data_IF_094332535703
#
_entry.id   IF_094332535703
#
_cell.length_a   1.000
_cell.length_b   1.000
_cell.length_c   1.000
_cell.angle_alpha   90.00
_cell.angle_beta   90.00
_cell.angle_gamma   90.00
#
_symmetry.space_group_name_H-M   'P 1'
#
loop_
_entity.id
_entity.type
_entity.pdbx_description
1 polymer ?
#
# COMPACT_ATOMS: atom_id res chain seq x y z
N UNK A 1 -14.54 -27.04 3.35
CA UNK A 1 -13.27 -25.68 3.06
C UNK A 1 -12.76 -25.42 1.93
N UNK A 2 -12.10 -25.85 1.05
CA UNK A 2 -12.03 -25.64 -0.62
C UNK A 2 -13.01 -24.93 -1.33
N UNK A 3 -14.40 -25.13 -1.05
CA UNK A 3 -16.08 -24.93 -1.93
C UNK A 3 -16.05 -23.00 -1.98
N UNK A 4 -15.60 -22.48 -0.54
CA UNK A 4 -15.68 -21.48 -0.31
C UNK A 4 -14.94 -19.91 -1.03
N UNK A 5 -14.02 -20.51 -1.83
CA UNK A 5 -12.61 -19.73 -2.24
C UNK A 5 -13.03 -19.18 -3.81
N UNK A 6 -13.49 -20.43 -4.42
CA UNK A 6 -13.74 -20.52 -5.95
C UNK A 6 -15.26 -19.07 -6.11
N UNK A 7 -15.76 -19.90 -5.01
CA UNK A 7 -17.59 -18.50 -4.91
C UNK A 7 -16.74 -16.95 -4.61
N UNK A 8 -15.59 -16.67 -3.97
CA UNK A 8 -15.41 -15.55 -3.72
C UNK A 8 -14.69 -14.90 -4.85
N UNK A 9 -13.90 -16.18 -5.54
CA UNK A 9 -12.79 -15.17 -7.16
C UNK A 9 -14.05 -14.89 -7.48
N UNK A 10 -15.31 -15.85 -8.26
CA UNK A 10 -16.58 -15.30 -9.15
C UNK A 10 -16.74 -14.00 -8.91
N UNK A 11 -17.74 -14.05 -7.73
CA UNK A 11 -18.19 -12.37 -7.06
C UNK A 11 -17.10 -11.03 -7.44
N UNK A 12 -15.94 -11.61 -6.97
CA UNK A 12 -14.90 -10.13 -7.07
C UNK A 12 -14.34 -10.25 -8.28
N UNK A 13 -14.88 -10.92 -9.60
CA UNK A 13 -13.85 -10.91 -10.65
C UNK A 13 -14.74 -11.17 -12.10
N UNK A 14 -16.39 -11.01 -11.67
CA UNK A 14 -17.27 -11.08 -12.58
C UNK A 14 -17.38 -12.35 -14.05
N UNK A 15 -17.22 -13.92 -13.48
CA UNK A 15 -18.14 -14.64 -13.97
C UNK A 15 -16.92 -14.82 -15.52
N UNK A 16 -16.70 -16.12 -15.40
CA UNK A 16 -15.76 -17.16 -16.34
C UNK A 16 -14.54 -16.28 -17.00
N UNK A 17 -13.56 -16.34 -15.57
CA UNK A 17 -12.00 -16.81 -15.71
C UNK A 17 -12.12 -18.10 -16.65
N UNK A 18 -12.50 -17.64 -17.84
CA UNK A 18 -11.62 -18.62 -18.92
C UNK A 18 -10.27 -18.78 -18.32
N UNK A 19 -10.25 -19.77 -18.06
CA UNK A 19 -8.41 -20.48 -17.62
C UNK A 19 -8.01 -19.65 -18.92
N UNK A 20 -7.33 -18.85 -19.05
CA UNK A 20 -6.33 -18.66 -20.17
C UNK A 20 -6.10 -19.56 -20.75
N UNK A 21 -6.43 -19.96 -21.61
CA UNK A 21 -5.54 -21.31 -22.09
C UNK A 21 -4.17 -20.53 -22.62
N UNK A 22 -3.08 -21.22 -21.84
CA UNK A 22 -1.78 -21.07 -21.79
C UNK A 22 -1.18 -20.59 -23.38
N UNK A 23 -1.27 -19.09 -23.43
CA UNK A 23 -1.09 -18.40 -24.36
C UNK A 23 1.03 -18.55 -24.09
N UNK A 24 1.36 -19.08 -24.55
CA UNK A 24 2.88 -19.38 -24.56
C UNK A 24 3.16 -18.36 -25.29
N UNK A 25 2.72 -17.18 -24.63
CA UNK A 25 3.41 -16.12 -24.60
C UNK A 25 5.07 -16.06 -23.58
N UNK A 26 6.48 -16.58 -24.31
CA UNK A 26 7.57 -16.52 -23.84
C UNK A 26 7.74 -15.10 -23.55
N UNK A 27 7.14 -14.24 -22.89
CA UNK A 27 8.03 -13.23 -22.92
C UNK A 27 9.34 -13.12 -21.94
N UNK A 28 10.56 -12.28 -22.80
CA UNK A 28 11.80 -12.51 -22.39
C UNK A 28 11.56 -11.42 -21.20
N UNK A 29 12.34 -12.13 -19.70
CA UNK A 29 12.73 -10.96 -18.90
C UNK A 29 13.12 -9.91 -19.10
N UNK A 30 12.84 -8.85 -18.21
CA UNK A 30 13.42 -7.50 -18.79
C UNK A 30 14.84 -7.55 -18.00
N UNK A 31 15.25 -8.00 -17.19
CA UNK A 31 16.37 -8.28 -16.60
C UNK A 31 16.42 -9.50 -15.27
N UNK A 32 17.61 -10.07 -14.61
CA UNK A 32 17.46 -10.88 -13.79
C UNK A 32 16.89 -10.34 -12.81
N UNK A 33 15.91 -10.95 -11.94
CA UNK A 33 15.17 -10.27 -10.66
C UNK A 33 15.92 -9.86 -9.41
N UNK A 34 16.30 -8.72 -8.73
CA UNK A 34 16.75 -8.30 -7.62
C UNK A 34 15.59 -7.75 -6.84
N UNK A 35 15.57 -8.17 -5.11
CA UNK A 35 14.91 -7.26 -4.68
C UNK A 35 15.58 -6.96 -3.57
N UNK A 36 15.29 -5.71 -3.05
CA UNK A 36 16.25 -4.69 -1.87
C UNK A 36 15.27 -4.29 -1.08
N UNK A 37 14.85 -5.24 -0.26
CA UNK A 37 14.41 -4.53 0.97
C UNK A 37 14.88 -3.52 2.02
N UNK A 38 14.46 -2.58 2.52
CA UNK A 38 15.07 -1.59 3.06
C UNK A 38 14.74 -2.25 4.32
N UNK A 39 15.35 -1.54 5.75
CA UNK A 39 15.34 -2.01 6.86
C UNK A 39 14.29 -2.75 7.32
N UNK A 40 13.26 -1.66 7.30
CA UNK A 40 11.84 -1.39 7.46
C UNK A 40 10.99 -2.37 6.95
N UNK A 41 11.48 -2.58 5.31
CA UNK A 41 10.91 -3.90 4.66
C UNK A 41 11.19 -4.90 4.91
N UNK A 42 12.08 -5.46 5.75
CA UNK A 42 12.93 -7.00 5.37
C UNK A 42 12.42 -8.19 5.63
N UNK A 43 11.49 -8.20 7.18
CA UNK A 43 10.49 -9.11 6.65
C UNK A 43 9.35 -9.15 5.52
N UNK A 44 8.64 -8.07 4.84
CA UNK A 44 7.74 -8.47 3.75
C UNK A 44 8.58 -9.33 2.42
N UNK A 45 10.15 -8.08 2.73
CA UNK A 45 11.20 -8.31 1.27
C UNK A 45 11.39 -10.16 1.41
N UNK A 46 11.42 -10.71 2.47
CA UNK A 46 12.01 -11.72 2.97
C UNK A 46 10.71 -12.98 2.75
N UNK A 47 9.42 -12.78 3.05
CA UNK A 47 8.28 -13.10 2.41
C UNK A 47 7.86 -13.37 1.16
N UNK A 48 8.05 -11.81 0.15
CA UNK A 48 7.92 -11.86 -1.13
C UNK A 48 9.09 -12.86 -1.88
N UNK A 49 10.10 -12.68 -1.50
CA UNK A 49 11.02 -13.71 -1.98
C UNK A 49 11.19 -15.42 -1.38
N UNK A 50 10.35 -15.97 -0.64
CA UNK A 50 10.12 -17.14 -0.41
C UNK A 50 9.29 -17.78 -1.45
N UNK A 51 7.76 -16.20 -1.33
CA UNK A 51 6.57 -17.11 -2.52
C UNK A 51 7.20 -17.13 -4.16
N UNK A 52 8.21 -16.02 -4.21
CA UNK A 52 8.56 -15.97 -5.72
C UNK A 52 9.57 -17.12 -6.11
N UNK A 53 10.86 -17.67 -4.86
CA UNK A 53 11.67 -18.84 -4.88
C UNK A 53 10.42 -20.12 -4.82
N UNK A 54 9.50 -20.30 -4.65
CA UNK A 54 8.62 -21.28 -4.18
C UNK A 54 7.72 -21.25 -6.38
N UNK A 55 7.00 -20.45 -6.22
CA UNK A 55 6.44 -20.19 -7.53
C UNK A 55 7.54 -20.61 -9.20
N UNK A 56 8.75 -20.21 -8.49
CA UNK A 56 9.65 -20.99 -9.77
C UNK A 56 10.10 -22.24 -9.54
N UNK A 57 10.21 -22.84 -7.76
CA UNK A 57 10.06 -24.45 -8.35
C UNK A 57 9.39 -25.04 -8.84
N UNK A 58 7.83 -24.36 -8.63
CA UNK A 58 6.66 -25.44 -9.39
C UNK A 58 6.43 -25.30 -10.58
N UNK A 59 7.13 -23.63 -11.38
CA UNK A 59 7.19 -23.40 -12.66
C UNK A 59 8.69 -24.69 -13.06
N UNK A 60 9.23 -25.04 -12.62
CA UNK A 60 10.79 -25.94 -13.24
C UNK A 60 10.17 -26.91 -14.18
N UNK A 61 8.77 -27.14 -14.16
CA UNK A 61 8.13 -28.06 -15.08
C UNK A 61 7.83 -27.44 -16.68
N UNK A 62 7.86 -26.16 -16.79
CA UNK A 62 7.24 -25.51 -18.09
C UNK A 62 8.33 -25.29 -19.01
N UNK A 63 9.40 -26.15 -18.92
CA UNK A 63 10.49 -26.37 -19.93
C UNK A 63 10.92 -24.77 -20.21
N UNK A 64 11.10 -24.18 -19.71
CA UNK A 64 11.74 -22.91 -20.37
C UNK A 64 12.75 -22.27 -19.95
N UNK A 65 14.06 -23.52 -20.75
CA UNK A 65 15.76 -23.56 -20.99
C UNK A 65 16.47 -22.78 -21.59
N UNK A 66 15.74 -21.91 -21.94
CA UNK A 66 16.71 -20.84 -23.20
C UNK A 66 17.57 -19.65 -22.51
N UNK A 67 18.30 -19.87 -22.74
CA UNK A 67 19.47 -18.64 -22.03
C UNK A 67 19.04 -17.17 -22.10
N UNK A 68 18.02 -16.85 -22.18
CA UNK A 68 17.02 -16.03 -21.94
C UNK A 68 16.42 -15.86 -20.26
N UNK A 69 16.19 -17.13 -19.72
CA UNK A 69 16.13 -17.37 -18.61
C UNK A 69 16.97 -17.45 -17.82
N UNK A 70 18.28 -17.47 -18.05
CA UNK A 70 19.55 -17.70 -17.38
C UNK A 70 19.56 -16.97 -16.49
N UNK A 71 19.80 -17.09 -14.89
CA UNK A 71 19.45 -16.80 -13.98
C UNK A 71 18.33 -16.00 -13.12
N UNK A 72 17.21 -16.89 -14.07
CA UNK A 72 15.72 -16.57 -13.21
C UNK A 72 15.30 -17.39 -12.17
N UNK A 73 16.23 -18.23 -12.18
CA UNK A 73 15.81 -19.08 -11.49
C UNK A 73 16.91 -19.06 -10.29
N UNK A 74 17.13 -18.61 -9.05
CA UNK A 74 17.41 -18.50 -8.05
C UNK A 74 17.26 -19.12 -6.76
N UNK A 75 18.49 -19.18 -5.66
CA UNK A 75 17.90 -19.76 -4.15
C UNK A 75 17.43 -18.74 -3.24
N UNK A 76 17.59 -17.61 -4.08
CA UNK A 76 17.26 -15.91 -3.42
C UNK A 76 17.39 -14.90 -4.27
N UNK A 77 16.46 -14.10 -4.52
CA UNK A 77 16.38 -12.75 -4.88
C UNK A 77 16.58 -11.69 -4.00
N UNK A 78 16.92 -11.94 -3.03
CA UNK A 78 17.27 -10.98 -2.11
C UNK A 78 19.16 -10.22 -2.55
N UNK A 79 19.14 -9.13 -2.63
CA UNK A 79 20.39 -8.44 -2.94
C UNK A 79 21.04 -7.91 -1.47
N UNK A 80 21.97 -8.09 -1.03
CA UNK A 80 22.65 -7.37 -0.12
C UNK A 80 23.04 -6.34 -0.46
N UNK A 81 22.16 -5.05 0.68
CA UNK A 81 22.71 -3.93 0.79
C UNK A 81 22.07 -3.15 1.93
N UNK A 82 22.58 -2.38 2.43
CA UNK A 82 22.66 -1.70 3.62
C UNK A 82 22.77 0.09 3.22
N UNK A 83 22.46 0.73 5.08
CA UNK A 83 22.47 2.01 4.89
C UNK A 83 22.93 2.22 6.12
N UNK A 84 24.65 2.23 6.07
CA UNK A 84 24.62 2.58 7.61
C UNK A 84 24.93 4.24 7.92
N UNK A 85 24.55 4.68 9.22
CA UNK A 85 24.83 5.52 9.68
C UNK A 85 26.21 5.99 10.13
N UNK A 86 26.69 7.43 9.82
CA UNK A 86 27.65 7.91 10.96
C UNK A 86 27.11 8.51 12.15
N UNK A 87 27.94 9.13 13.44
CA UNK A 87 27.70 9.87 14.54
C UNK A 87 26.92 10.72 14.10
N UNK A 88 26.99 11.55 13.34
CA UNK A 88 26.58 12.84 12.88
C UNK A 88 24.80 12.56 12.28
N UNK A 89 24.58 10.93 12.02
CA UNK A 89 23.38 10.84 11.64
C UNK A 89 23.49 10.94 10.04
N UNK A 90 25.06 11.37 9.20
CA UNK A 90 24.03 11.03 7.86
C UNK A 90 24.43 9.33 7.79
N UNK A 91 23.96 9.34 6.49
CA UNK A 91 24.07 7.99 5.64
C UNK A 91 24.51 7.92 4.91
N UNK A 92 25.02 6.41 4.51
CA UNK A 92 25.67 6.12 3.01
C UNK A 92 24.96 4.77 2.37
N UNK A 93 24.45 4.54 1.34
CA UNK A 93 24.02 3.58 0.46
C UNK A 93 25.06 2.49 -0.36
N UNK A 94 24.82 1.40 0.45
CA UNK A 94 25.69 -0.17 0.17
C UNK A 94 25.48 -0.98 -0.34
N UNK A 95 25.65 -1.49 -1.72
CA UNK A 95 25.03 -2.68 -2.64
C UNK A 95 26.50 -3.72 -2.58
N UNK A 96 26.36 -4.46 -1.68
CA UNK A 96 27.68 -5.78 -1.80
C UNK A 96 27.87 -6.54 -2.72
N UNK A 97 26.88 -6.70 -3.49
CA UNK A 97 27.03 -7.55 -5.03
C UNK A 97 26.53 -6.31 -6.35
N UNK A 98 26.62 -6.98 -7.52
CA UNK A 98 26.50 -6.71 -8.77
C UNK A 98 24.97 -6.66 -9.13
N UNK A 99 24.25 -5.77 -9.32
CA UNK A 99 22.92 -5.51 -10.30
C UNK A 99 23.22 -4.94 -11.30
N UNK A 100 24.56 -5.20 -11.47
CA UNK A 100 24.33 -4.80 -13.17
C UNK A 100 23.11 -5.61 -14.73
N UNK A 101 22.46 -4.74 -14.74
CA UNK A 101 21.54 -5.46 -15.89
C UNK A 101 20.23 -6.25 -15.00
N UNK A 102 20.33 -5.98 -14.32
CA UNK A 102 19.09 -6.55 -12.87
C UNK A 102 17.75 -5.52 -13.47
N UNK A 103 16.66 -6.18 -13.15
CA UNK A 103 15.15 -5.33 -12.81
C UNK A 103 15.13 -5.55 -11.47
N UNK A 104 15.45 -4.60 -10.90
CA UNK A 104 15.50 -4.18 -9.31
C UNK A 104 14.07 -3.45 -8.69
N UNK A 105 14.01 -4.05 -7.68
CA UNK A 105 12.69 -4.26 -7.20
C UNK A 105 12.91 -3.55 -5.34
N UNK A 106 13.19 -2.41 -5.04
CA UNK A 106 12.90 -1.59 -3.69
C UNK A 106 12.24 -1.34 -3.05
N UNK A 107 11.72 -2.05 -1.82
CA UNK A 107 10.70 -2.38 -0.84
C UNK A 107 11.13 -1.33 0.26
N UNK A 108 10.28 -0.43 0.63
CA UNK A 108 10.67 0.89 1.45
C UNK A 108 9.26 0.82 2.23
N UNK A 109 9.54 0.81 3.59
CA UNK A 109 8.44 1.43 4.36
C UNK A 109 8.47 2.69 5.29
N UNK A 110 7.77 3.75 4.68
CA UNK A 110 8.32 5.05 4.95
C UNK A 110 7.35 5.48 6.50
N UNK A 111 6.20 4.54 6.87
CA UNK A 111 5.84 4.61 8.44
C UNK A 111 6.36 3.76 9.29
N UNK A 112 7.11 3.07 9.25
CA UNK A 112 7.78 2.42 10.34
C UNK A 112 8.70 2.87 11.37
N UNK A 113 7.88 3.62 12.31
CA UNK A 113 8.35 4.34 13.60
C UNK A 113 9.61 3.68 14.29
N UNK A 114 9.03 2.32 14.19
CA UNK A 114 10.52 1.27 15.65
C UNK A 114 11.67 1.16 15.07
N UNK A 115 11.91 1.85 13.73
CA UNK A 115 13.84 1.86 13.61
C UNK A 115 13.81 2.88 14.47
N UNK A 116 15.62 2.74 15.06
CA UNK A 116 15.97 3.91 15.62
C UNK A 116 17.47 3.86 14.66
N UNK A 117 17.98 4.89 15.47
CA UNK A 117 19.76 4.98 14.87
C UNK A 117 20.09 6.02 16.07
N UNK A 118 21.68 5.95 16.12
CA UNK A 118 22.12 7.30 16.96
C UNK A 118 22.70 8.43 16.77
N UNK A 119 22.58 9.44 17.07
CA UNK A 119 22.77 10.48 16.49
C UNK A 119 23.59 11.57 17.71
N UNK A 120 24.76 11.59 18.07
CA UNK A 120 25.02 12.28 18.92
C UNK A 120 25.16 11.65 20.52
N UNK A 121 25.26 10.51 20.13
CA UNK A 121 24.85 9.65 21.61
C UNK A 121 23.66 9.45 21.56
N UNK A 122 22.57 9.99 21.22
CA UNK A 122 21.01 10.11 21.96
C UNK A 122 20.45 9.59 20.36
N UNK A 123 19.45 8.21 21.05
CA UNK A 123 18.58 7.70 20.33
C UNK A 123 17.58 8.09 19.47
N UNK A 124 17.42 8.23 18.58
CA UNK A 124 16.26 8.48 17.66
C UNK A 124 15.53 7.95 16.83
N UNK A 125 13.79 7.79 16.41
CA UNK A 125 13.32 7.41 15.57
C UNK A 125 13.65 7.73 14.45
N UNK A 126 13.39 6.09 13.25
CA UNK A 126 12.88 7.27 11.89
C UNK A 126 12.40 7.95 11.75
N UNK A 127 12.36 8.92 10.83
CA UNK A 127 10.94 9.31 10.45
C UNK A 127 10.74 9.10 8.93
N UNK A 128 9.70 9.14 8.03
CA UNK A 128 9.10 9.36 7.08
C UNK A 128 10.52 9.79 5.95
N UNK A 129 10.71 10.81 6.25
CA UNK A 129 12.21 11.65 5.78
C UNK A 129 13.67 10.37 5.76
N UNK A 130 13.62 10.03 6.37
CA UNK A 130 14.60 9.53 6.78
C UNK A 130 14.71 8.09 6.38
N UNK A 131 13.41 7.41 6.10
CA UNK A 131 13.49 6.14 5.52
C UNK A 131 13.22 6.66 3.82
N UNK A 132 13.08 7.60 3.53
CA UNK A 132 12.70 8.48 2.27
C UNK A 132 14.21 8.57 1.59
N UNK A 133 14.74 9.31 2.40
CA UNK A 133 16.11 9.67 1.99
C UNK A 133 17.23 8.33 2.06
N UNK A 134 16.71 7.29 2.82
CA UNK A 134 17.86 6.39 2.68
C UNK A 134 17.29 5.19 1.52
N UNK A 135 16.00 5.75 1.04
CA UNK A 135 15.61 4.97 -0.22
C UNK A 135 16.55 5.78 -1.21
N UNK A 136 16.64 6.89 -1.38
CA UNK A 136 17.39 7.36 -2.26
C UNK A 136 19.00 7.24 -2.41
N UNK A 137 19.51 6.87 -1.49
CA UNK A 137 20.90 6.64 -0.84
C UNK A 137 21.20 4.87 -1.72
N UNK A 138 20.19 4.12 -1.84
CA UNK A 138 20.28 2.92 -2.18
C UNK A 138 20.02 3.50 -4.14
N UNK A 139 19.10 3.89 -4.12
CA UNK A 139 18.95 4.40 -6.18
C UNK A 139 20.37 4.73 -6.30
N UNK A 140 20.63 5.71 -5.49
CA UNK A 140 22.44 6.30 -6.04
C UNK A 140 23.16 5.26 -6.10
N UNK A 141 22.95 4.31 -4.94
CA UNK A 141 23.97 3.20 -5.28
C UNK A 141 24.23 2.15 -6.41
N UNK A 142 23.02 2.29 -6.79
CA UNK A 142 22.39 1.09 -7.83
C UNK A 142 23.45 2.14 -9.03
N UNK A 143 23.58 3.67 -9.07
CA UNK A 143 24.78 3.98 -10.14
C UNK A 143 24.06 4.25 -11.54
N UNK A 144 22.52 3.98 -11.76
CA UNK A 144 22.51 3.60 -13.24
C UNK A 144 22.81 2.24 -13.95
N UNK A 145 23.42 1.55 -13.04
CA UNK A 145 23.39 -0.12 -13.58
C UNK A 145 22.74 -1.15 -13.71
N UNK A 146 21.53 -1.03 -12.88
CA UNK A 146 20.56 -1.65 -13.50
C UNK A 146 19.55 -1.09 -14.50
N UNK A 147 18.79 -2.72 -15.07
CA UNK A 147 17.94 -2.41 -16.49
C UNK A 147 16.94 -1.62 -16.03
N UNK A 148 16.21 -1.88 -14.82
CA UNK A 148 15.10 -1.18 -14.33
C UNK A 148 15.00 -1.07 -13.06
N UNK A 149 14.44 0.01 -12.77
CA UNK A 149 14.27 0.06 -10.80
C UNK A 149 12.75 0.55 -11.16
N UNK A 150 11.93 0.13 -9.81
CA UNK A 150 10.73 -0.21 -9.77
C UNK A 150 10.88 0.04 -7.88
N UNK A 151 10.22 1.14 -7.58
CA UNK A 151 9.76 1.49 -5.95
C UNK A 151 8.40 0.17 -5.24
N UNK A 152 8.31 -0.53 -4.57
CA UNK A 152 7.40 -0.64 -3.55
C UNK A 152 7.41 -0.39 -2.58
N UNK A 153 6.02 1.11 -1.84
CA UNK A 153 6.13 1.72 -1.25
C UNK A 153 4.62 1.24 -0.57
N UNK A 154 4.65 0.29 0.22
CA UNK A 154 3.45 0.26 0.91
C UNK A 154 2.21 1.34 0.82
N UNK A 155 3.27 2.13 1.93
CA UNK A 155 2.79 3.31 2.24
C UNK A 155 3.11 4.73 1.46
N UNK A 156 2.79 5.02 0.89
CA UNK A 156 2.97 6.07 -0.16
C UNK A 156 3.30 7.32 0.42
N UNK A 157 5.08 7.75 0.27
CA UNK A 157 5.39 9.22 1.16
C UNK A 157 4.83 10.24 0.65
N UNK A 158 4.30 11.16 1.64
CA UNK A 158 3.76 12.47 1.30
C UNK A 158 2.66 12.21 0.92
N UNK A 159 1.78 11.09 1.31
CA UNK A 159 0.52 11.03 0.37
C UNK A 159 -0.76 11.62 0.72
N UNK A 160 -0.61 12.62 1.50
CA UNK A 160 -1.69 13.24 2.04
C UNK A 160 -1.48 14.62 1.74
N UNK A 161 -0.18 15.28 0.95
CA UNK A 161 0.34 16.33 0.56
C UNK A 161 0.02 16.13 -0.89
N UNK A 162 -1.35 15.71 -1.47
CA UNK A 162 -1.25 15.26 -3.12
C UNK A 162 -1.83 16.62 -3.38
N UNK A 163 -2.75 17.76 -2.97
CA UNK A 163 -3.09 19.04 -3.48
C UNK A 163 -2.72 20.18 -2.55
N UNK A 164 -2.86 21.08 -3.02
CA UNK A 164 -2.58 22.73 -2.70
C UNK A 164 -4.38 23.50 -2.51
N UNK A 165 -4.41 24.24 -1.29
CA UNK A 165 -5.50 24.74 -1.12
C UNK A 165 -5.07 26.57 -1.12
N UNK A 166 -4.02 26.49 -0.83
CA UNK A 166 -3.18 27.52 -0.33
C UNK A 166 -1.67 27.49 -1.03
N UNK A 167 -0.66 28.45 -0.37
CA UNK A 167 0.59 28.80 -0.28
C UNK A 167 1.08 27.49 0.48
N UNK A 168 1.38 26.41 -0.09
CA UNK A 168 1.58 25.03 0.18
C UNK A 168 2.47 24.11 -0.70
N UNK A 169 3.37 23.56 0.20
CA UNK A 169 4.44 22.38 -0.50
C UNK A 169 3.32 21.62 -1.56
N UNK A 170 3.89 20.83 -2.51
CA UNK A 170 3.07 19.56 -2.94
C UNK A 170 4.43 18.05 -2.91
N UNK A 171 4.50 18.07 -1.97
CA UNK A 171 5.37 17.07 -1.44
C UNK A 171 5.53 15.74 -2.12
N UNK A 172 4.23 15.36 -2.38
CA UNK A 172 3.94 14.32 -2.94
C UNK A 172 3.86 14.22 -4.20
N UNK A 173 4.03 15.13 -5.40
CA UNK A 173 4.62 15.40 -6.76
C UNK A 173 5.82 15.67 -6.71
N UNK A 174 6.17 16.41 -6.02
CA UNK A 174 7.55 16.54 -6.02
C UNK A 174 8.60 15.22 -5.41
N UNK A 175 7.87 14.23 -4.62
CA UNK A 175 8.99 13.03 -4.13
C UNK A 175 8.71 12.34 -5.71
N UNK A 176 7.54 12.12 -5.87
CA UNK A 176 7.34 11.57 -7.12
C UNK A 176 8.13 11.69 -8.39
N UNK A 177 8.46 13.13 -8.64
CA UNK A 177 9.16 13.75 -9.60
C UNK A 177 10.60 13.45 -9.73
N UNK A 178 11.37 13.36 -8.25
CA UNK A 178 12.78 13.19 -7.64
C UNK A 178 12.86 11.88 -7.69
N UNK A 179 12.37 10.69 -7.45
CA UNK A 179 12.35 9.36 -7.49
C UNK A 179 12.49 8.92 -9.25
N UNK A 180 11.50 9.50 -9.99
CA UNK A 180 11.71 9.28 -11.60
C UNK A 180 12.62 10.13 -11.80
N UNK A 181 13.22 11.25 -12.12
CA UNK A 181 14.32 11.99 -11.79
C UNK A 181 15.89 11.12 -11.61
N UNK A 182 15.62 10.04 -10.74
CA UNK A 182 16.82 9.50 -10.54
C UNK A 182 16.64 8.04 -11.10
N UNK A 183 15.87 8.27 -12.06
CA UNK A 183 15.97 6.64 -12.78
C UNK A 183 14.95 5.67 -12.21
N UNK A 184 14.28 5.84 -11.13
CA UNK A 184 12.97 5.45 -10.91
C UNK A 184 11.86 4.99 -12.45
N UNK A 185 11.52 3.40 -13.12
CA UNK A 185 10.58 4.05 -14.02
C UNK A 185 8.91 3.31 -13.40
N UNK A 186 9.10 2.46 -12.44
CA UNK A 186 7.61 2.28 -11.79
C UNK A 186 7.97 2.65 -10.13
N UNK A 187 6.32 2.94 -10.09
CA UNK A 187 6.43 2.66 -8.57
C UNK A 187 5.08 2.29 -8.03
N UNK A 188 4.98 1.10 -7.06
CA UNK A 188 3.92 0.97 -6.22
C UNK A 188 3.48 1.16 -5.17
N UNK A 189 2.45 0.74 -5.13
CA UNK A 189 1.61 1.64 -3.55
C UNK A 189 0.53 0.89 -3.36
N UNK A 190 -0.38 0.80 -1.78
CA UNK A 190 -1.10 -0.07 -1.73
C UNK A 190 -2.16 1.34 -1.38
N UNK A 191 -3.31 1.31 -1.77
CA UNK A 191 -4.68 2.27 -1.62
C UNK A 191 -4.07 3.84 -1.56
N UNK A 192 -3.39 4.12 -2.24
CA UNK A 192 -2.83 5.66 -2.20
C UNK A 192 -3.95 6.62 -1.87
N UNK A 193 -3.74 7.15 -1.35
CA UNK A 193 -4.85 8.51 -0.55
C UNK A 193 -5.48 9.25 -1.61
N UNK A 194 -4.91 9.23 -2.67
CA UNK A 194 -5.65 9.66 -3.79
C UNK A 194 -4.77 9.57 -5.24
N UNK A 195 -5.12 8.68 -5.71
CA UNK A 195 -4.87 7.72 -6.89
C UNK A 195 -4.49 8.91 -8.15
N UNK A 196 -4.78 9.90 -8.17
CA UNK A 196 -4.69 10.86 -9.19
C UNK A 196 -3.13 12.02 -8.93
N UNK A 197 -2.48 11.54 -7.58
CA UNK A 197 -1.18 11.55 -7.44
C UNK A 197 0.00 11.26 -9.02
N UNK A 198 -0.30 9.92 -9.71
CA UNK A 198 -0.21 9.67 -10.75
C UNK A 198 0.36 10.80 -11.88
N UNK A 199 -0.51 11.67 -11.95
CA UNK A 199 -0.49 12.94 -12.68
C UNK A 199 0.88 13.62 -12.87
N UNK A 200 1.43 13.36 -11.55
CA UNK A 200 2.96 14.16 -11.38
C UNK A 200 3.94 13.35 -11.86
N UNK A 201 3.81 12.07 -12.63
CA UNK A 201 4.45 11.57 -13.42
C UNK A 201 4.42 10.79 -14.76
N UNK A 202 3.53 11.45 -15.72
CA UNK A 202 2.67 10.52 -16.88
C UNK A 202 3.72 10.09 -17.53
N UNK A 203 4.76 10.15 -18.01
CA UNK A 203 5.32 9.35 -18.19
C UNK A 203 6.01 8.12 -17.53
N UNK A 204 5.70 7.80 -16.42
CA UNK A 204 6.41 6.86 -15.72
C UNK A 204 4.95 5.75 -14.96
N UNK A 205 5.78 4.30 -14.79
CA UNK A 205 4.23 3.43 -14.18
C UNK A 205 4.12 3.35 -13.07
N UNK A 206 2.94 4.52 -12.51
CA UNK A 206 2.13 3.89 -11.05
C UNK A 206 0.94 3.21 -11.04
N UNK A 207 1.40 2.41 -10.13
CA UNK A 207 0.15 1.55 -9.81
C UNK A 207 -0.21 1.23 -8.39
N UNK A 208 -2.03 1.74 -7.87
CA UNK A 208 -1.97 1.47 -6.91
C UNK A 208 -2.94 0.22 -6.38
N UNK A 209 -2.30 -0.79 -5.42
CA UNK A 209 -2.65 -2.20 -5.01
C UNK A 209 -4.19 -1.51 -3.94
N UNK A 210 -5.23 -2.18 -4.51
CA UNK A 210 -6.13 -2.09 -3.39
C UNK A 210 -6.08 -3.23 -2.71
N UNK A 211 -6.39 -3.49 -1.29
CA UNK A 211 -6.01 -4.73 -0.44
C UNK A 211 -7.37 -5.11 -0.26
N UNK A 212 -8.56 -4.70 -0.52
CA UNK A 212 -10.09 -4.86 -0.28
C UNK A 212 -10.28 -6.77 -0.39
N UNK A 213 -9.84 -7.41 -1.01
CA UNK A 213 -9.30 -8.88 -0.92
C UNK A 213 -8.49 -9.52 0.18
N UNK A 214 -7.27 -9.13 1.09
CA UNK A 214 -6.93 -9.01 2.17
C UNK A 214 -7.82 -8.98 3.19
N UNK A 215 -8.81 -7.36 3.19
CA UNK A 215 -9.44 -7.26 4.48
C UNK A 215 -10.51 -8.29 4.26
N UNK A 216 -10.96 -8.55 3.25
CA UNK A 216 -12.31 -9.39 3.01
C UNK A 216 -12.32 -10.96 3.71
N UNK A 217 -10.36 -11.41 3.24
CA UNK A 217 -10.25 -12.49 3.31
C UNK A 217 -9.85 -13.04 5.17
N UNK A 218 -9.44 -11.86 5.81
CA UNK A 218 -9.42 -11.52 7.11
C UNK A 218 -10.30 -11.60 7.87
N UNK A 219 -11.46 -10.98 7.10
CA UNK A 219 -12.81 -10.72 8.13
C UNK A 219 -13.44 -12.09 8.18
N UNK A 220 -13.39 -13.04 6.98
CA UNK A 220 -14.05 -14.34 6.76
C UNK A 220 -13.57 -15.45 7.74
N UNK A 221 -11.35 -14.69 7.73
CA UNK A 221 -10.77 -16.18 8.58
C UNK A 221 -11.33 -15.81 10.37
N UNK A 222 -11.53 -14.80 10.68
CA UNK A 222 -11.31 -14.24 11.77
C UNK A 222 -12.71 -14.00 13.14
N UNK A 223 -13.63 -14.23 11.86
CA UNK A 223 -15.13 -14.48 12.46
C UNK A 223 -16.17 -15.09 11.78
N UNK A 224 -16.31 -16.04 12.18
CA UNK A 224 -16.92 -17.56 12.42
C UNK A 224 -18.32 -17.29 12.11
N UNK A 225 -19.25 -16.05 12.60
CA UNK A 225 -20.32 -15.65 12.36
C UNK A 225 -20.49 -14.43 11.20
N UNK A 226 -19.75 -14.19 10.55
CA UNK A 226 -20.06 -13.18 9.71
C UNK A 226 -20.83 -13.12 8.59
N UNK A 227 -22.46 -12.57 8.43
CA UNK A 227 -22.90 -12.52 7.50
C UNK A 227 -22.74 -11.36 6.49
N UNK A 228 -22.58 -11.90 5.40
CA UNK A 228 -22.04 -10.63 4.29
C UNK A 228 -23.56 -10.48 2.98
N UNK A 229 -24.35 -9.60 3.77
CA UNK A 229 -25.19 -9.31 3.14
C UNK A 229 -26.09 -7.90 3.38
N UNK A 230 -27.02 -7.75 3.27
CA UNK A 230 -27.41 -5.92 2.66
C UNK A 230 -28.51 -5.80 4.00
N UNK A 231 -28.77 -6.84 4.81
CA UNK A 231 -29.58 -7.21 6.38
C UNK A 231 -28.61 -6.93 7.10
N UNK A 232 -27.29 -7.54 7.14
CA UNK A 232 -26.42 -7.84 8.32
C UNK A 232 -25.17 -7.08 8.58
N UNK A 233 -24.94 -6.33 6.98
CA UNK A 233 -23.96 -5.76 6.72
C UNK A 233 -23.51 -4.19 6.29
N UNK A 234 -23.23 -3.54 6.15
CA UNK A 234 -22.69 -2.09 5.78
C UNK A 234 -21.55 -1.21 6.15
N UNK A 235 -20.87 -1.20 4.87
CA UNK A 235 -19.51 -0.59 4.14
C UNK A 235 -19.91 0.85 4.81
N UNK A 236 -18.75 1.44 5.71
CA UNK A 236 -19.24 3.20 6.03
C UNK A 236 -17.63 3.68 5.66
N UNK A 237 -17.92 5.02 5.03
CA UNK A 237 -17.01 5.76 5.15
C UNK A 237 -16.83 7.19 5.88
N UNK A 238 -15.30 6.78 6.90
CA UNK A 238 -15.29 7.85 8.02
C UNK A 238 -15.89 9.67 7.57
N UNK A 239 -15.31 10.18 6.26
CA UNK A 239 -15.79 10.86 5.55
C UNK A 239 -15.64 11.07 4.08
N UNK A 240 -15.89 12.30 3.76
CA UNK A 240 -15.51 12.30 2.15
C UNK A 240 -14.65 11.94 1.48
N UNK A 241 -13.33 12.07 2.19
CA UNK A 241 -11.73 11.30 1.48
C UNK A 241 -12.41 10.03 1.37
N UNK A 242 -12.48 8.98 1.92
CA UNK A 242 -12.73 7.69 2.20
C UNK A 242 -14.10 7.65 1.26
N UNK A 243 -14.68 8.18 0.69
CA UNK A 243 -15.80 7.89 0.27
C UNK A 243 -16.17 6.62 -1.29
N UNK A 244 -14.85 7.39 -2.29
CA UNK A 244 -14.56 6.72 -3.50
C UNK A 244 -13.78 5.05 -2.94
N UNK A 245 -13.04 4.73 -1.74
CA UNK A 245 -12.81 3.47 -1.08
C UNK A 245 -14.04 2.78 -0.76
N UNK A 246 -15.02 3.60 0.55
CA UNK A 246 -16.20 3.02 0.71
C UNK A 246 -17.09 2.16 -0.67
N UNK A 247 -17.35 3.18 -1.54
CA UNK A 247 -17.88 2.66 -2.30
C UNK A 247 -17.73 1.27 -3.25
N UNK A 248 -16.62 1.47 -3.79
CA UNK A 248 -15.74 0.24 -4.17
C UNK A 248 -15.91 -1.22 -3.90
N UNK A 249 -15.24 -1.44 -2.09
CA UNK A 249 -15.65 -2.05 -0.84
C UNK A 249 -17.28 -2.83 -0.93
N UNK A 250 -17.83 -2.00 -1.25
CA UNK A 250 -19.50 -2.00 -0.71
C UNK A 250 -20.06 -2.40 -2.21
N UNK A 251 -19.19 -2.04 -3.46
CA UNK A 251 -19.81 -2.85 -4.82
C UNK A 251 -18.97 -4.38 -4.92
N UNK A 252 -18.03 -4.15 -4.59
CA UNK A 252 -17.72 -5.94 -4.51
C UNK A 252 -18.00 -6.93 -4.02
N UNK A 253 -18.53 -6.56 -2.53
CA UNK A 253 -19.25 -7.50 -1.66
C UNK A 253 -21.00 -7.14 -2.29
N UNK A 254 -21.64 -6.56 -2.90
CA UNK A 254 -23.03 -5.84 -2.76
C UNK A 254 -23.88 -5.30 -1.83
N UNK A 255 -23.12 -4.79 -1.10
CA UNK A 255 -23.71 -4.41 0.22
C UNK A 255 -23.91 -2.67 0.14
N UNK A 256 -24.60 -2.26 0.78
CA UNK A 256 -25.27 -0.83 1.29
C UNK A 256 -24.11 0.05 1.73
N UNK A 257 -24.01 1.07 1.31
CA UNK A 257 -22.65 2.11 2.32
C UNK A 257 -23.41 3.38 2.84
N UNK A 258 -22.81 4.27 4.25
CA UNK A 258 -23.25 4.73 4.52
C UNK A 258 -21.84 5.74 4.68
N UNK A 259 -22.05 6.91 5.06
CA UNK A 259 -20.84 7.91 5.43
C UNK A 259 -21.29 8.58 6.48
N UNK A 260 -20.13 9.42 7.00
CA UNK A 260 -20.07 10.54 7.87
C UNK A 260 -20.03 11.89 6.99
N UNK A 261 -19.97 12.98 7.49
CA UNK A 261 -19.95 14.37 6.86
C UNK A 261 -19.81 14.99 8.31
N UNK A 262 -18.17 15.73 8.01
CA UNK A 262 -18.31 17.02 9.29
C UNK A 262 -18.45 18.03 8.94
N UNK A 263 -19.46 18.29 9.64
CA UNK A 263 -20.33 19.59 9.42
C UNK A 263 -19.23 20.55 10.45
N UNK A 264 -18.65 21.56 9.57
CA UNK A 264 -17.76 22.68 9.85
C UNK A 264 -18.62 23.59 10.70
N UNK A 265 -18.39 24.51 11.67
CA UNK A 265 -18.79 26.04 11.72
C UNK A 265 -17.91 27.09 11.30
N UNK A 266 -18.24 27.51 9.88
CA UNK A 266 -17.25 28.15 9.56
C UNK A 266 -17.71 29.94 9.79
N UNK A 267 -18.53 29.88 10.76
CA UNK A 267 -18.33 31.39 11.63
C UNK A 267 -17.34 31.42 12.28
N UNK A 268 -16.76 30.11 12.99
CA UNK A 268 -15.77 30.35 13.90
C UNK A 268 -14.38 30.19 13.33
N UNK A 269 -13.28 30.71 13.84
CA UNK A 269 -11.91 29.50 13.84
C UNK A 269 -11.50 29.57 14.65
N UNK A 270 -11.14 28.31 15.49
CA UNK A 270 -10.30 27.77 17.03
C UNK A 270 -8.62 27.43 16.49
N UNK A 271 -8.02 27.58 17.03
CA UNK A 271 -6.48 27.22 16.58
C UNK A 271 -6.54 27.16 14.93
N UNK A 272 -6.43 28.20 14.33
CA UNK A 272 -6.26 28.29 12.71
C UNK A 272 -7.17 27.20 12.16
N UNK A 273 -8.05 26.67 12.92
CA UNK A 273 -9.17 25.57 12.18
C UNK A 273 -10.98 25.73 12.71
N UNK A 274 -11.80 25.99 11.37
CA UNK A 274 -13.23 25.83 11.69
C UNK A 274 -13.72 24.83 12.36
N UNK A 275 -14.23 24.87 13.81
CA UNK A 275 -14.34 23.42 14.33
C UNK A 275 -15.67 22.59 14.06
N UNK A 276 -15.11 21.47 13.89
CA UNK A 276 -16.92 20.55 13.58
C UNK A 276 -17.66 20.71 14.91
N UNK A 277 -18.60 21.13 14.49
CA UNK A 277 -19.93 21.32 15.22
C UNK A 277 -21.03 19.68 15.11
N UNK A 278 -20.88 18.85 13.78
CA UNK A 278 -21.83 18.09 13.69
C UNK A 278 -21.12 16.47 13.14
N UNK A 279 -21.18 15.90 13.33
CA UNK A 279 -21.08 14.33 12.39
C UNK A 279 -22.05 13.82 12.47
N UNK A 280 -22.54 13.97 10.91
CA UNK A 280 -24.13 13.65 10.91
C UNK A 280 -23.51 12.62 9.89
N UNK A 281 -24.49 11.61 10.07
CA UNK A 281 -24.29 10.34 9.78
C UNK A 281 -26.01 10.37 8.10
N UNK A 282 -24.96 9.59 6.86
CA UNK A 282 -26.02 9.68 5.53
C UNK A 282 -25.68 8.44 5.18
N UNK A 283 -26.80 7.69 5.47
CA UNK A 283 -27.09 6.72 4.88
C UNK A 283 -28.35 5.57 5.52
N UNK A 284 -28.94 4.61 4.99
CA UNK A 284 -29.89 3.83 5.84
C UNK A 284 -29.30 3.33 7.19
N UNK A 285 -30.63 3.08 7.68
CA UNK A 285 -29.94 2.34 9.67
C UNK A 285 -28.98 1.23 9.86
N UNK A 286 -28.02 1.52 10.39
CA UNK A 286 -26.85 0.40 10.70
C UNK A 286 -27.46 0.06 12.01
N UNK A 287 -29.09 -0.62 12.63
CA UNK A 287 -29.21 -0.84 13.68
C UNK A 287 -29.53 -2.28 13.53
N UNK A 288 -28.62 -3.35 14.41
CA UNK A 288 -28.61 -4.40 14.23
C UNK A 288 -27.57 -5.25 13.56
N UNK A 289 -26.97 -4.11 12.80
CA UNK A 289 -26.18 -4.58 11.07
C UNK A 289 -24.07 -4.32 12.11
N UNK A 290 -24.03 -5.57 11.44
CA UNK A 290 -22.25 -5.14 11.49
C UNK A 290 -21.59 -4.03 10.69
N UNK A 291 -20.52 -3.22 11.02
CA UNK A 291 -20.52 -2.40 10.06
C UNK A 291 -18.50 -2.15 9.65
N UNK A 292 -18.48 -2.10 8.81
CA UNK A 292 -17.09 -1.80 8.70
C UNK A 292 -16.66 -0.56 8.45
N UNK A 293 -15.73 0.13 8.98
CA UNK A 293 -15.12 1.33 8.89
C UNK A 293 -13.86 1.32 7.81
N UNK A 294 -13.68 2.18 6.51
CA UNK A 294 -12.52 1.84 5.24
C UNK A 294 -12.04 3.14 5.34
N UNK A 295 -10.94 3.22 5.40
CA UNK A 295 -10.11 4.25 5.71
C UNK A 295 -8.55 3.84 4.71
N UNK A 296 -8.04 5.16 4.01
CA UNK A 296 -6.55 4.45 4.00
C UNK A 296 -5.08 3.95 4.89
N UNK A 297 -5.53 5.27 5.68
CA UNK A 297 -4.58 5.23 6.83
C UNK A 297 -5.06 5.24 8.34
N UNK A 298 -4.84 5.03 9.45
CA UNK A 298 -5.37 5.05 11.07
C UNK A 298 -3.89 6.04 11.17
N UNK A 299 -4.17 7.05 11.82
CA UNK A 299 -2.66 8.24 12.58
C UNK A 299 -3.16 8.01 13.98
N UNK A 300 -3.57 9.25 14.50
CA UNK A 300 -4.34 9.47 16.17
C UNK A 300 -5.04 7.95 16.37
N UNK A 301 -6.01 7.99 15.76
CA UNK A 301 -7.33 6.83 15.81
C UNK A 301 -8.24 7.56 16.29
N UNK A 302 -8.29 8.81 16.55
CA UNK A 302 -9.71 10.06 17.25
C UNK A 302 -10.24 9.62 16.08
N UNK A 303 -10.63 10.05 14.92
CA UNK A 303 -11.65 10.14 14.00
C UNK A 303 -12.48 8.51 13.97
N UNK A 304 -11.83 7.46 14.25
CA UNK A 304 -12.48 6.24 14.04
C UNK A 304 -12.68 6.05 15.36
N UNK A 305 -12.33 6.56 16.35
CA UNK A 305 -13.09 6.08 17.39
C UNK A 305 -14.08 6.92 18.03
N UNK A 306 -14.24 8.47 17.25
CA UNK A 306 -15.45 9.19 17.20
C UNK A 306 -16.73 8.63 16.45
N UNK A 307 -16.09 8.35 15.55
CA UNK A 307 -17.18 7.42 14.34
C UNK A 307 -17.65 5.78 14.85
N UNK A 308 -16.88 5.30 15.61
CA UNK A 308 -17.15 3.88 15.80
C UNK A 308 -17.96 4.71 17.00
N UNK A 309 -18.07 4.96 17.96
CA UNK A 309 -19.13 5.55 19.62
C UNK A 309 -19.79 6.21 18.44
N UNK A 310 -20.44 6.72 17.42
CA UNK A 310 -21.43 7.19 17.12
C UNK A 310 -22.33 5.87 16.35
N UNK A 311 -21.38 4.96 15.69
CA UNK A 311 -22.22 4.01 15.24
C UNK A 311 -23.40 2.96 16.21
N UNK A 312 -22.05 2.63 17.25
CA UNK A 312 -22.61 2.33 18.64
C UNK A 312 -23.89 3.24 19.51
N UNK A 313 -23.63 4.22 19.00
CA UNK A 313 -25.05 4.74 19.59
C UNK A 313 -25.87 4.76 18.53
N UNK A 314 -26.38 4.70 17.50
CA UNK A 314 -27.10 4.03 15.96
C UNK A 314 -27.28 2.36 16.42
N UNK A 315 -26.85 1.79 17.48
CA UNK A 315 -26.98 0.78 17.55
C UNK A 315 -26.60 -1.02 16.91
N UNK A 316 -25.59 -0.05 16.53
CA UNK A 316 -24.67 -1.30 15.48
C UNK A 316 -24.50 -1.93 16.14
N UNK A 317 -24.54 -3.65 15.62
CA UNK A 317 -24.08 -4.85 16.72
C UNK A 317 -22.86 -5.12 16.86
N UNK A 318 -21.71 -4.82 15.79
CA UNK A 318 -20.01 -4.85 15.72
C UNK A 318 -19.58 -3.59 14.85
N UNK A 319 -18.93 -3.20 15.53
CA UNK A 319 -18.14 -2.24 14.29
C UNK A 319 -16.51 -2.59 13.96
N UNK A 320 -16.53 -3.12 12.88
CA UNK A 320 -14.84 -3.26 12.27
C UNK A 320 -14.29 -2.12 11.78
N UNK A 321 -12.85 -1.95 11.74
CA UNK A 321 -12.03 -1.16 11.23
C UNK A 321 -11.14 -1.38 10.67
#
# INVERSE_FOLDING_TARGET
MARSYDTLWRLIYGGNIMLREERNLETIPVGSLGIIPLEGCKALGNKVNDYLVKWREESKNEHKSTIAFSGYQRDTYIVDAKVPRFGSGEAKGIINESVRGDDLYLLVDVGNYSLTYSLCGQVNHMSPDDHYQDLKRIIAAVGGKARRITVIMPFLYESRQHKRSGRESLDCALALQELTSMGVENIITFDAHDPRVQNAIPLKGFETVQPIYQFIKSLLNNIDDLVIDSDHMMIISPDEGGMGRAVYFANVLGLDMGMFYKRRDYTRVVDGRNPIVAHEFLGSSVEGKDVVIIDDMISSGESMFDVAKELKRRKAKRVFI
#
